data_IF_316894772423
#
_entry.id   IF_316894772423
#
_cell.length_a   1.000
_cell.length_b   1.000
_cell.length_c   1.000
_cell.angle_alpha   90.00
_cell.angle_beta   90.00
_cell.angle_gamma   90.00
#
_symmetry.space_group_name_H-M   'P 1'
#
loop_
_entity.id
_entity.type
_entity.pdbx_description
1 polymer ?
#
# COMPACT_ATOMS: atom_id res chain seq x y z
N UNK A 1 -13.81 10.84 32.05
CA UNK A 1 -13.71 10.01 31.44
C UNK A 1 -15.25 9.25 31.57
N UNK A 2 -15.77 9.21 30.38
CA UNK A 2 -17.39 8.40 30.72
C UNK A 2 -16.86 6.41 30.68
N UNK A 3 -17.95 6.20 31.49
CA UNK A 3 -17.54 4.57 31.15
C UNK A 3 -17.63 4.02 29.45
N UNK A 4 -18.29 4.50 28.93
CA UNK A 4 -18.30 4.74 27.30
C UNK A 4 -17.29 4.77 26.59
N UNK A 5 -16.36 5.94 26.69
CA UNK A 5 -15.35 6.87 26.24
C UNK A 5 -14.17 5.50 26.38
N UNK A 6 -14.21 5.28 28.48
CA UNK A 6 -13.07 3.62 28.47
C UNK A 6 -12.88 2.95 27.83
N UNK A 7 -14.43 2.41 27.76
CA UNK A 7 -14.72 0.87 27.13
C UNK A 7 -14.28 1.00 25.11
N UNK A 8 -14.57 1.40 24.67
CA UNK A 8 -14.03 2.28 22.90
C UNK A 8 -12.81 2.27 22.93
N UNK A 9 -11.88 3.24 24.14
CA UNK A 9 -10.32 3.69 23.98
C UNK A 9 -9.48 1.87 24.39
N UNK A 10 -10.71 1.12 25.13
CA UNK A 10 -10.09 -0.26 25.41
C UNK A 10 -10.11 -0.99 24.29
N UNK A 11 -11.41 -0.90 23.39
CA UNK A 11 -11.62 -1.65 22.12
C UNK A 11 -10.73 -1.39 21.27
N UNK A 12 -10.36 -0.08 20.86
CA UNK A 12 -9.25 0.39 19.96
C UNK A 12 -8.02 -0.09 19.93
N UNK A 13 -7.50 0.13 21.43
CA UNK A 13 -6.41 -0.44 21.83
C UNK A 13 -6.03 -1.71 21.48
N UNK A 14 -6.89 -2.63 21.84
CA UNK A 14 -6.84 -4.04 21.53
C UNK A 14 -7.24 -4.37 20.00
N UNK A 15 -7.80 -3.82 19.53
CA UNK A 15 -7.66 -3.98 17.73
C UNK A 15 -6.38 -3.36 17.17
N UNK A 16 -5.88 -2.56 17.85
CA UNK A 16 -4.40 -2.36 17.36
C UNK A 16 -3.37 -3.44 17.47
N UNK A 17 -3.19 -4.14 18.81
CA UNK A 17 -2.52 -4.85 19.15
C UNK A 17 -2.64 -6.09 18.57
N UNK A 18 -3.70 -6.15 17.83
CA UNK A 18 -3.93 -7.94 17.43
C UNK A 18 -3.53 -7.30 15.56
N UNK A 19 -3.67 -5.92 14.78
CA UNK A 19 -3.12 -5.18 14.01
C UNK A 19 -2.27 -5.74 14.04
N UNK A 20 -1.29 -4.74 14.67
CA UNK A 20 0.43 -4.99 14.82
C UNK A 20 0.72 -6.31 14.70
N UNK A 21 0.24 -7.00 15.56
CA UNK A 21 0.43 -8.59 15.60
C UNK A 21 0.43 -9.47 14.01
N UNK A 22 -0.59 -9.20 13.39
CA UNK A 22 -1.11 -9.87 12.33
C UNK A 22 0.26 -9.49 11.33
N UNK A 23 0.13 -8.20 10.97
CA UNK A 23 0.98 -7.69 10.54
C UNK A 23 2.45 -8.32 10.31
N UNK A 24 3.32 -8.19 11.87
CA UNK A 24 4.41 -8.95 12.12
C UNK A 24 4.41 -10.47 11.50
N UNK A 25 3.42 -11.22 11.74
CA UNK A 25 2.93 -12.34 11.27
C UNK A 25 2.91 -12.17 9.78
N UNK A 26 2.07 -11.74 9.45
CA UNK A 26 2.42 -12.06 8.01
C UNK A 26 3.38 -11.38 7.38
N UNK A 27 3.84 -10.49 7.49
CA UNK A 27 5.30 -10.05 7.06
C UNK A 27 6.48 -11.50 7.24
N UNK A 28 6.60 -12.04 8.61
CA UNK A 28 6.91 -13.10 8.85
C UNK A 28 7.42 -14.45 7.96
N UNK A 29 5.72 -14.91 8.31
CA UNK A 29 5.29 -16.18 8.02
C UNK A 29 4.83 -16.17 6.88
N UNK A 30 4.13 -15.38 6.11
CA UNK A 30 3.22 -15.28 5.07
C UNK A 30 1.91 -15.70 5.16
N UNK A 31 1.14 -14.82 5.01
CA UNK A 31 -0.64 -14.88 5.16
C UNK A 31 -1.02 -15.82 5.44
N UNK A 32 -0.78 -17.16 4.31
CA UNK A 32 -1.45 -18.45 4.19
C UNK A 32 -1.26 -19.31 5.52
N UNK A 33 0.11 -18.91 6.02
CA UNK A 33 0.90 -19.76 6.66
C UNK A 33 0.25 -19.85 8.60
N UNK A 34 -0.43 -18.16 8.71
CA UNK A 34 -0.69 -17.68 10.00
C UNK A 34 -2.61 -18.16 9.74
N UNK A 35 -2.85 -18.67 11.45
CA UNK A 35 -4.17 -18.61 11.87
C UNK A 35 -4.15 -17.49 12.81
N UNK A 36 -5.75 -17.18 13.11
CA UNK A 36 -6.28 -16.09 14.33
C UNK A 36 -5.54 -16.95 15.65
N UNK A 37 -5.30 -18.24 15.42
CA UNK A 37 -4.82 -18.86 16.66
C UNK A 37 -3.10 -18.19 17.16
N UNK A 38 -2.71 -18.54 16.34
CA UNK A 38 -1.10 -18.13 15.92
C UNK A 38 -1.12 -16.70 16.49
N UNK A 39 -1.60 -15.61 16.02
CA UNK A 39 -1.79 -14.05 16.17
C UNK A 39 -2.17 -14.22 17.62
N UNK A 40 -3.40 -14.77 18.56
CA UNK A 40 -3.63 -14.89 19.74
C UNK A 40 -2.30 -15.43 20.66
N UNK A 41 -1.91 -15.96 20.46
CA UNK A 41 -0.46 -16.73 20.89
C UNK A 41 0.36 -15.87 21.06
N UNK A 42 0.15 -15.16 19.90
CA UNK A 42 1.71 -13.90 19.72
C UNK A 42 1.00 -12.85 21.08
N UNK A 43 0.10 -12.57 21.44
CA UNK A 43 -0.50 -11.61 21.75
C UNK A 43 -0.39 -11.88 23.25
N UNK A 44 -0.62 -13.34 23.56
CA UNK A 44 -0.61 -13.92 24.77
C UNK A 44 -2.57 -13.97 25.15
N UNK A 45 -3.30 -14.40 24.19
CA UNK A 45 -5.29 -14.03 24.42
C UNK A 45 -5.76 -15.28 23.71
N UNK A 46 -6.54 -15.95 24.44
CA UNK A 46 -7.49 -16.72 23.94
C UNK A 46 -8.14 -16.37 22.48
N UNK A 47 -8.01 -17.49 21.09
CA UNK A 47 -8.62 -17.05 20.02
C UNK A 47 -9.88 -16.79 20.08
N UNK A 48 -10.71 -17.03 21.35
CA UNK A 48 -12.11 -16.30 21.53
C UNK A 48 -12.20 -14.63 21.36
N UNK A 49 -11.14 -14.49 22.36
CA UNK A 49 -10.80 -12.98 22.54
C UNK A 49 -10.63 -12.13 20.94
N UNK A 50 -9.86 -12.86 20.12
CA UNK A 50 -9.99 -12.26 18.76
C UNK A 50 -11.07 -12.54 17.87
N UNK A 51 -11.99 -13.19 18.27
CA UNK A 51 -13.03 -13.14 17.30
C UNK A 51 -14.04 -12.54 18.24
N UNK A 52 -14.01 -11.66 19.31
CA UNK A 52 -15.10 -10.60 19.47
C UNK A 52 -14.74 -9.11 18.74
N UNK A 53 -13.24 -9.43 18.06
CA UNK A 53 -13.09 -8.34 17.00
C UNK A 53 -13.42 -8.22 15.49
N UNK A 54 -13.09 -9.83 15.49
CA UNK A 54 -12.89 -10.64 13.82
C UNK A 54 -13.70 -11.27 13.74
N UNK A 55 -14.27 -11.29 12.73
CA UNK A 55 -15.11 -12.40 12.29
C UNK A 55 -14.13 -13.50 12.12
N UNK A 56 -13.27 -12.77 10.99
CA UNK A 56 -12.55 -14.05 10.44
C UNK A 56 -10.82 -13.43 9.83
N UNK A 57 -10.19 -14.51 9.58
CA UNK A 57 -8.92 -13.63 8.73
C UNK A 57 -8.81 -12.31 7.85
N UNK A 58 -9.74 -12.30 6.92
CA UNK A 58 -10.03 -11.45 5.84
C UNK A 58 -10.30 -10.31 6.49
N UNK A 59 -11.33 -10.28 7.22
CA UNK A 59 -11.51 -8.73 8.36
C UNK A 59 -10.24 -8.33 8.55
N UNK A 60 -9.35 -8.85 9.65
CA UNK A 60 -8.10 -8.49 10.11
C UNK A 60 -7.33 -8.49 9.04
N UNK A 61 -7.26 -9.12 7.69
CA UNK A 61 -6.31 -8.70 6.95
C UNK A 61 -6.87 -7.16 6.20
N UNK A 62 -8.53 -7.09 6.10
CA UNK A 62 -8.70 -5.51 5.72
C UNK A 62 -8.38 -4.18 6.62
N UNK A 63 -8.10 -4.47 8.24
CA UNK A 63 -8.00 -3.31 8.74
C UNK A 63 -5.62 -3.44 9.10
N UNK A 64 -5.44 -4.42 8.65
CA UNK A 64 -3.98 -4.71 8.27
C UNK A 64 -3.64 -3.82 7.18
N UNK A 65 -4.99 -4.00 5.88
CA UNK A 65 -3.99 -3.10 4.55
C UNK A 65 -4.56 -1.69 5.35
N UNK A 66 -5.38 -1.11 5.63
CA UNK A 66 -5.64 0.17 6.03
C UNK A 66 -3.78 0.82 6.71
N UNK A 67 -3.51 0.36 7.44
CA UNK A 67 -2.29 0.25 8.40
C UNK A 67 -1.14 0.19 7.30
N UNK A 68 -0.84 -0.76 6.21
CA UNK A 68 -0.46 -0.61 5.27
C UNK A 68 -0.06 0.30 4.05
N UNK A 69 -1.39 0.80 3.84
CA UNK A 69 -1.48 1.97 3.05
C UNK A 69 -1.17 3.74 3.78
N UNK A 70 -1.67 3.36 5.17
CA UNK A 70 -1.18 4.97 6.04
C UNK A 70 0.49 4.92 6.00
N UNK A 71 1.00 3.63 5.89
CA UNK A 71 2.21 3.69 6.06
C UNK A 71 3.40 4.25 4.63
N UNK A 72 2.33 3.53 3.54
CA UNK A 72 2.65 4.41 2.62
C UNK A 72 2.53 5.56 2.16
N UNK A 73 1.44 6.41 2.83
CA UNK A 73 1.07 7.92 2.80
C UNK A 73 2.06 8.79 3.91
N UNK A 74 2.12 7.97 4.93
CA UNK A 74 3.09 8.56 5.76
C UNK A 74 4.59 8.59 5.10
N UNK A 75 5.22 7.89 4.19
CA UNK A 75 6.34 7.38 3.36
C UNK A 75 6.33 8.45 2.27
N UNK A 76 5.19 8.94 2.02
CA UNK A 76 4.90 10.08 0.63
C UNK A 76 5.24 11.21 1.88
N UNK A 77 4.34 11.90 2.88
CA UNK A 77 5.08 13.11 3.45
C UNK A 77 5.80 13.34 3.92
N UNK A 78 6.94 11.92 3.87
CA UNK A 78 8.43 12.24 4.97
C UNK A 78 9.00 12.16 3.42
N UNK A 79 8.93 11.80 2.25
CA UNK A 79 9.82 11.77 0.80
C UNK A 79 9.36 13.08 -0.17
N UNK A 80 7.98 13.35 0.10
CA UNK A 80 7.74 14.72 -1.30
C UNK A 80 7.95 15.68 -0.29
N UNK A 81 8.72 16.87 -1.07
CA UNK A 81 9.05 18.10 -0.77
C UNK A 81 8.92 19.19 -1.70
N UNK A 82 8.49 18.86 -2.99
CA UNK A 82 8.33 19.72 -4.17
C UNK A 82 6.85 20.61 -3.78
N UNK A 83 7.05 21.79 -4.47
CA UNK A 83 5.72 22.24 -4.92
C UNK A 83 5.59 22.46 -6.26
N UNK A 84 6.78 22.24 -7.64
CA UNK A 84 6.06 21.92 -8.63
C UNK A 84 5.87 21.22 -8.79
N UNK A 85 4.25 20.81 -9.24
CA UNK A 85 3.16 19.34 -9.56
C UNK A 85 4.30 18.20 -10.21
N UNK A 86 5.59 18.96 -11.29
CA UNK A 86 5.87 17.51 -12.06
C UNK A 86 7.17 17.09 -11.28
N UNK A 87 8.14 18.07 -10.48
CA UNK A 87 8.78 17.68 -9.82
C UNK A 87 8.45 16.31 -8.56
N UNK A 88 7.28 17.24 -8.24
CA UNK A 88 6.19 16.14 -6.53
C UNK A 88 6.29 14.79 -7.70
N UNK A 89 5.70 14.70 -9.01
CA UNK A 89 5.11 13.61 -9.62
C UNK A 89 6.46 12.64 -9.49
N UNK A 90 7.18 13.46 -10.07
CA UNK A 90 8.27 12.84 -10.15
C UNK A 90 9.01 11.89 -8.66
N UNK A 91 9.22 12.81 -7.70
CA UNK A 91 8.92 11.99 -6.24
C UNK A 91 7.90 11.53 -5.47
N UNK A 92 7.04 10.73 -5.67
CA UNK A 92 5.96 10.48 -5.25
C UNK A 92 6.08 8.93 -6.30
N UNK A 93 6.63 9.12 -7.59
CA UNK A 93 6.27 7.49 -8.15
C UNK A 93 8.15 6.96 -7.57
N UNK A 94 8.81 8.13 -7.76
CA UNK A 94 10.14 7.65 -7.41
C UNK A 94 10.29 7.02 -5.54
N UNK A 95 9.74 7.63 -4.79
CA UNK A 95 9.01 7.28 -3.48
C UNK A 95 7.94 5.78 -3.28
N UNK A 96 7.22 5.76 -4.23
CA UNK A 96 6.87 4.53 -4.31
C UNK A 96 7.42 3.31 -4.39
N UNK A 97 8.55 3.25 -5.52
CA UNK A 97 9.11 2.71 -5.89
C UNK A 97 10.17 2.29 -4.81
N UNK A 98 10.60 3.32 -3.82
CA UNK A 98 11.86 2.69 -2.51
C UNK A 98 10.59 2.09 -1.12
N UNK A 99 9.39 2.75 -1.14
CA UNK A 99 8.94 1.88 -0.07
C UNK A 99 8.35 0.74 -0.67
N UNK A 100 8.29 0.16 -1.89
CA UNK A 100 7.76 -1.26 -1.96
C UNK A 100 9.29 -2.11 -2.09
N UNK A 101 10.80 -2.00 -1.93
CA UNK A 101 11.33 -2.28 -1.24
C UNK A 101 11.77 -2.19 -0.55
N UNK A 102 11.74 -1.00 0.16
CA UNK A 102 12.22 -1.19 1.75
C UNK A 102 11.10 -2.45 2.60
N UNK A 103 10.11 -2.02 2.31
CA UNK A 103 8.40 -3.28 2.67
C UNK A 103 8.44 -3.84 1.66
N UNK A 104 9.09 -4.56 1.12
CA UNK A 104 8.33 -5.96 0.24
C UNK A 104 7.23 -6.70 0.38
N UNK A 105 7.03 -7.20 1.85
CA UNK A 105 6.23 -8.40 2.36
C UNK A 105 4.97 -7.73 2.99
N UNK A 106 5.16 -6.14 3.08
CA UNK A 106 4.14 -5.15 3.46
C UNK A 106 3.19 -4.62 2.13
N UNK A 107 4.07 -4.71 0.75
CA UNK A 107 3.82 -4.15 0.26
C UNK A 107 2.85 -5.42 -1.16
N UNK A 108 2.98 -6.56 -0.59
CA UNK A 108 2.49 -8.06 -1.41
C UNK A 108 0.95 -8.58 -0.22
N UNK A 109 0.99 -7.70 1.02
CA UNK A 109 -0.05 -7.67 1.78
C UNK A 109 -0.99 -6.68 1.02
N UNK A 110 -0.62 -5.44 0.74
CA UNK A 110 -1.31 -4.53 0.07
C UNK A 110 -2.03 -4.60 -1.29
N UNK A 111 -1.49 -5.55 -2.23
CA UNK A 111 -2.15 -5.51 -3.65
C UNK A 111 -2.31 -7.06 -3.53
N UNK A 112 -1.53 -8.62 -3.51
CA UNK A 112 -1.80 -9.54 -3.87
C UNK A 112 -2.95 -10.26 -2.97
N UNK A 113 -3.31 -10.09 -1.58
CA UNK A 113 -4.41 -11.30 -1.59
C UNK A 113 -5.88 -10.46 -2.01
N UNK A 114 -6.54 -11.29 -2.80
CA UNK A 114 -7.98 -10.34 -3.06
C UNK A 114 -8.55 -11.44 -1.66
N UNK A 115 -8.25 -11.51 -0.90
CA UNK A 115 -9.24 -12.05 0.06
C UNK A 115 -10.06 -10.30 1.25
N UNK A 116 -9.43 -9.67 1.30
CA UNK A 116 -10.17 -8.50 1.63
C UNK A 116 -10.94 -7.69 0.57
N UNK A 117 -10.99 -8.14 -0.86
CA UNK A 117 -12.02 -7.95 -1.53
C UNK A 117 -13.38 -8.98 -1.33
N UNK A 118 -13.36 -9.51 -0.58
CA UNK A 118 -14.08 -10.94 0.19
C UNK A 118 -14.83 -10.01 1.12
N UNK A 119 -14.34 -9.63 2.07
CA UNK A 119 -15.10 -8.69 3.24
C UNK A 119 -15.12 -7.13 2.58
N UNK A 120 -15.14 -6.99 1.84
CA UNK A 120 -15.81 -5.31 1.39
C UNK A 120 -17.18 -5.83 0.39
N UNK A 121 -18.69 -5.32 1.36
CA UNK A 121 -19.31 -5.44 0.46
C UNK A 121 -19.56 -4.82 -0.65
N UNK A 122 -20.22 -5.20 -2.00
CA UNK A 122 -20.18 -4.99 -3.22
C UNK A 122 -20.35 -3.70 -3.39
N UNK A 123 -20.97 -2.95 -2.60
CA UNK A 123 -21.05 -1.28 -3.04
C UNK A 123 -19.96 -0.84 -1.85
N UNK A 124 -19.23 -0.97 -0.71
CA UNK A 124 -18.24 -0.17 0.24
C UNK A 124 -17.01 0.35 -0.65
N UNK A 125 -17.11 1.32 -0.95
CA UNK A 125 -15.74 2.62 -0.75
C UNK A 125 -14.51 1.38 -0.79
N UNK A 126 -13.67 1.45 -1.34
CA UNK A 126 -12.35 0.76 -0.84
C UNK A 126 -11.48 1.70 -0.08
N UNK A 127 -11.76 2.61 0.93
CA UNK A 127 -11.82 3.20 2.05
C UNK A 127 -9.91 3.33 1.65
N UNK A 128 -9.61 2.34 2.12
CA UNK A 128 -7.87 2.08 2.44
C UNK A 128 -7.27 2.03 1.59
N UNK A 129 -7.07 1.86 0.58
CA UNK A 129 -6.26 2.84 -0.65
C UNK A 129 -6.39 3.85 -0.75
N UNK A 130 -7.70 4.25 -0.39
CA UNK A 130 -7.66 5.91 -0.98
C UNK A 130 -6.80 7.12 -0.82
N UNK A 131 -6.42 6.87 0.21
CA UNK A 131 -5.37 8.86 0.73
C UNK A 131 -4.25 8.06 -0.09
N UNK A 132 -3.43 7.17 -0.58
CA UNK A 132 -2.23 7.12 -1.40
C UNK A 132 -2.59 7.45 -2.82
N UNK A 133 -4.16 6.55 -3.45
CA UNK A 133 -4.14 6.92 -4.29
C UNK A 133 -4.74 8.53 -4.60
N UNK A 134 -5.52 9.43 -3.96
CA UNK A 134 -6.16 10.40 -4.16
C UNK A 134 -4.72 11.16 -4.00
N UNK A 135 -3.61 11.06 -3.19
CA UNK A 135 -2.51 11.73 -2.93
C UNK A 135 -1.58 11.75 -4.78
N UNK A 136 -2.13 10.56 -5.61
CA UNK A 136 -1.44 10.36 -6.82
C UNK A 136 -1.90 11.16 -7.62
N UNK A 137 -3.33 11.12 -6.98
CA UNK A 137 -4.82 11.94 -8.45
C UNK A 137 -4.73 13.22 -8.30
N UNK A 138 -4.21 13.76 -7.40
CA UNK A 138 -4.08 14.86 -7.01
C UNK A 138 -3.30 16.07 -7.77
N UNK A 139 -1.70 15.52 -7.22
CA UNK A 139 -1.12 15.90 -7.70
C UNK A 139 -1.10 15.50 -9.84
N UNK A 140 -1.48 14.74 -9.99
CA UNK A 140 -1.55 14.38 -12.03
C UNK A 140 -2.36 15.42 -12.35
N UNK A 141 -3.86 15.66 -11.66
CA UNK A 141 -4.88 16.33 -11.85
C UNK A 141 -3.83 17.91 -11.76
N UNK A 142 -3.30 18.53 -11.13
CA UNK A 142 -2.28 19.73 -11.16
C UNK A 142 -1.48 19.75 -12.28
N UNK A 143 -1.28 18.09 -12.64
CA UNK A 143 0.23 18.37 -13.88
C UNK A 143 -1.05 18.62 -15.18
N UNK A 144 -1.73 18.07 -14.97
CA UNK A 144 -2.86 18.41 -16.45
C UNK A 144 -3.54 19.84 -16.33
N UNK A 145 -3.78 20.15 -15.53
CA UNK A 145 -4.88 21.60 -14.92
C UNK A 145 -3.67 22.27 -15.94
N UNK A 146 -3.04 21.92 -15.90
CA UNK A 146 -1.34 23.12 -16.25
C UNK A 146 -0.71 23.01 -17.62
N UNK A 147 -1.14 21.55 -18.12
CA UNK A 147 -0.26 21.17 -19.27
C UNK A 147 1.15 20.80 -19.23
N UNK A 148 1.61 20.29 -17.90
CA UNK A 148 2.54 20.06 -18.16
C UNK A 148 3.14 18.22 -18.46
N UNK A 149 2.06 17.57 -18.44
CA UNK A 149 2.01 16.53 -19.16
C UNK A 149 0.99 16.22 -20.42
N UNK A 150 1.40 15.30 -21.22
CA UNK A 150 0.47 14.93 -22.36
C UNK A 150 -1.05 14.49 -22.31
N UNK A 151 -1.09 14.23 -21.26
CA UNK A 151 -2.48 13.38 -21.01
C UNK A 151 -3.41 14.71 -20.91
N UNK A 152 -4.58 14.84 -20.89
CA UNK A 152 -5.71 15.38 -21.09
C UNK A 152 -6.82 14.96 -20.00
N UNK A 153 -6.76 14.24 -19.32
CA UNK A 153 -7.82 13.40 -18.61
C UNK A 153 -6.99 12.94 -17.37
N UNK A 154 -7.37 13.56 -16.19
CA UNK A 154 -6.67 13.09 -15.27
C UNK A 154 -6.88 12.06 -14.49
N UNK A 155 -7.82 11.28 -14.66
CA UNK A 155 -7.90 9.89 -14.24
C UNK A 155 -6.97 8.76 -15.22
N UNK A 156 -7.30 8.84 -16.51
CA UNK A 156 -6.71 8.01 -17.41
C UNK A 156 -4.74 8.80 -17.33
N UNK A 157 -4.29 9.71 -17.08
CA UNK A 157 -3.23 9.93 -16.70
C UNK A 157 -2.31 9.05 -15.20
N UNK A 158 -3.57 9.50 -14.34
CA UNK A 158 -3.20 8.74 -13.03
C UNK A 158 -3.28 7.37 -12.95
N UNK A 159 -4.49 6.46 -13.66
CA UNK A 159 -4.02 5.11 -13.77
C UNK A 159 -2.71 4.68 -14.48
N UNK A 160 -2.34 5.28 -15.60
CA UNK A 160 -1.04 5.16 -16.60
C UNK A 160 0.24 5.00 -15.80
N UNK A 161 0.32 5.95 -14.91
CA UNK A 161 1.42 6.62 -13.76
C UNK A 161 1.62 5.03 -13.02
N UNK A 162 0.37 5.54 -12.24
CA UNK A 162 0.17 4.28 -11.29
C UNK A 162 0.65 2.62 -11.90
N UNK A 163 0.15 2.00 -12.91
CA UNK A 163 0.00 0.93 -13.64
C UNK A 163 1.48 1.21 -14.38
N UNK A 164 2.38 1.91 -14.70
CA UNK A 164 3.36 1.67 -15.04
C UNK A 164 4.27 1.28 -14.02
N UNK A 165 4.57 2.19 -12.79
CA UNK A 165 5.41 2.03 -11.54
C UNK A 165 4.74 0.07 -10.89
N UNK A 166 3.45 -0.22 -10.60
CA UNK A 166 3.34 -0.76 -10.35
C UNK A 166 3.61 -2.46 -10.84
N UNK A 167 3.56 -1.97 -12.24
CA UNK A 167 3.69 -3.07 -12.76
C UNK A 167 5.31 -3.56 -12.90
N UNK A 168 6.10 -2.82 -12.83
CA UNK A 168 7.50 -2.93 -12.49
C UNK A 168 7.66 -3.63 -11.60
N UNK A 169 7.14 -3.24 -9.94
CA UNK A 169 6.98 -3.86 -8.78
C UNK A 169 6.21 -5.10 -8.78
N UNK A 170 5.26 -5.52 -9.27
CA UNK A 170 4.89 -6.59 -9.15
C UNK A 170 5.48 -7.56 -9.89
N UNK A 171 6.41 -7.59 -11.32
CA UNK A 171 6.82 -8.32 -11.82
C UNK A 171 8.19 -8.35 -10.93
N UNK A 172 9.05 -7.62 -10.19
CA UNK A 172 10.00 -7.97 -9.16
C UNK A 172 9.98 -8.34 -8.29
N UNK A 173 8.38 -8.16 -7.61
CA UNK A 173 8.55 -8.58 -6.19
C UNK A 173 8.09 -10.11 -6.27
N UNK A 174 7.24 -10.73 -7.39
CA UNK A 174 7.05 -12.04 -7.91
C UNK A 174 7.98 -12.39 -8.64
N UNK A 175 9.85 -12.52 -8.46
CA UNK A 175 10.81 -12.79 -9.42
C UNK A 175 10.37 -12.80 -11.10
N UNK A 176 9.37 -12.08 -11.44
CA UNK A 176 9.48 -12.78 -12.80
C UNK A 176 9.79 -11.47 -13.53
N UNK A 177 10.21 -10.49 -13.17
CA UNK A 177 11.60 -9.67 -14.06
C UNK A 177 12.75 -10.42 -14.38
N UNK A 178 12.98 -11.72 -13.77
CA UNK A 178 14.18 -12.54 -13.99
C UNK A 178 14.24 -12.73 -15.51
N UNK A 179 13.70 -12.60 -16.06
CA UNK A 179 13.17 -13.09 -17.30
C UNK A 179 13.54 -12.00 -18.52
N UNK A 180 14.52 -10.92 -18.06
CA UNK A 180 15.13 -10.13 -18.41
C UNK A 180 16.40 -10.64 -18.63
N UNK A 181 17.08 -11.20 -17.80
CA UNK A 181 18.11 -11.97 -17.67
C UNK A 181 19.46 -10.21 -17.15
N UNK A 182 18.78 -9.71 -16.34
CA UNK A 182 19.35 -8.91 -15.21
C UNK A 182 19.92 -9.42 -14.58
N UNK A 183 21.17 -8.84 -14.13
CA UNK A 183 21.96 -8.89 -12.79
C UNK A 183 21.16 -8.43 -11.56
N UNK A 184 20.75 -9.37 -10.57
CA UNK A 184 19.89 -8.75 -9.72
C UNK A 184 20.18 -7.20 -9.08
N UNK A 185 21.99 -7.25 -8.76
CA UNK A 185 22.08 -5.82 -8.55
C UNK A 185 21.48 -4.56 -9.56
N UNK A 186 21.52 -5.14 -10.72
CA UNK A 186 20.82 -3.59 -11.59
C UNK A 186 19.52 -3.42 -11.67
N UNK A 187 18.61 -4.34 -11.08
CA UNK A 187 17.26 -4.17 -11.02
C UNK A 187 16.96 -2.67 -10.41
N UNK A 188 16.96 -2.22 -9.34
CA UNK A 188 16.86 -1.61 -8.99
C UNK A 188 16.91 0.06 -9.89
N UNK A 189 18.23 -0.19 -10.30
CA UNK A 189 18.69 0.66 -11.31
C UNK A 189 17.99 0.73 -12.28
N UNK A 190 17.39 -0.33 -13.67
CA UNK A 190 16.83 -0.26 -14.50
C UNK A 190 15.40 -0.33 -14.07
N UNK A 191 14.54 -0.42 -12.87
CA UNK A 191 13.56 0.40 -12.61
C UNK A 191 13.31 2.01 -12.71
N UNK A 192 13.45 2.31 -11.72
CA UNK A 192 13.94 3.84 -11.90
C UNK A 192 14.29 4.35 -13.18
N UNK A 193 15.61 4.05 -13.84
CA UNK A 193 15.21 4.23 -15.26
C UNK A 193 13.87 4.39 -16.49
N UNK A 194 13.41 3.19 -15.64
CA UNK A 194 12.37 2.52 -17.03
C UNK A 194 11.57 3.87 -16.41
N UNK A 195 11.26 3.89 -15.09
CA UNK A 195 10.12 4.97 -14.62
C UNK A 195 9.87 6.47 -15.00
N UNK A 196 11.67 6.47 -14.69
CA UNK A 196 11.84 8.15 -15.40
C UNK A 196 11.80 8.48 -16.89
N UNK A 197 12.36 7.50 -17.90
CA UNK A 197 12.10 7.31 -18.68
C UNK A 197 10.49 7.96 -19.63
N UNK A 198 9.22 6.87 -18.56
CA UNK A 198 7.86 7.17 -19.01
C UNK A 198 7.66 8.32 -18.52
N UNK A 199 8.16 8.64 -16.93
CA UNK A 199 7.77 10.55 -16.73
C UNK A 199 7.98 11.36 -17.91
N UNK A 200 9.30 10.87 -18.87
CA UNK A 200 9.88 12.41 -19.76
C UNK A 200 9.05 12.05 -21.17
N UNK A 201 8.70 10.91 -21.20
CA UNK A 201 7.57 10.70 -22.24
C UNK A 201 6.53 11.32 -22.35
N UNK A 202 5.37 11.58 -21.03
CA UNK A 202 4.56 12.09 -20.81
C UNK A 202 4.52 13.50 -20.35
N UNK A 203 5.87 14.19 -20.14
CA UNK A 203 5.87 15.57 -19.96
C UNK A 203 5.99 16.43 -20.94
N UNK A 204 5.46 17.74 -21.34
CA UNK A 204 5.38 18.98 -22.54
C UNK A 204 6.15 19.14 -22.27
#
# INVERSE_FOLDING_TARGET
>A
MGITERKEREKAEMRRRIVDAAIDMFVAEGYEKVSIRNIADKIEYSPATIYLYYKDKDELLYDVQAEAFQKLADHFRAHITSDDPLERLQQLVMSYLDFAREYEELYDLMFIIKAPMNSVENDAEWENGQDAFSQLRDNVSACVAKGLIRFTDPMIATLSVWAFAHGFLSLNLRCRIKIAELDEANIPIMMRNAVQHYLDTIKV
#
